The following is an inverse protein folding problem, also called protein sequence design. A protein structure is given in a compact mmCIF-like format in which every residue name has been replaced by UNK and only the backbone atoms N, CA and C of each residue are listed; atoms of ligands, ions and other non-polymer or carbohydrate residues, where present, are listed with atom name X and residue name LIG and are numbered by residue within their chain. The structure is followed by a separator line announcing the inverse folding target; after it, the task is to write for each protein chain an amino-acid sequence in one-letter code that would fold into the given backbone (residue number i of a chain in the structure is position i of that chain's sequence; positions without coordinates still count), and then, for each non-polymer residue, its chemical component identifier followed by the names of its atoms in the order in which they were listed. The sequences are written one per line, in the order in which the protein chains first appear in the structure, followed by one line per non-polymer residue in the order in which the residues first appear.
data_IF_228331064397
#
_entry.id   IF_228331064397
#
_cell.length_a   1.000
_cell.length_b   1.000
_cell.length_c   1.000
_cell.angle_alpha   90.00
_cell.angle_beta   90.00
_cell.angle_gamma   90.00
#
_symmetry.space_group_name_H-M   'P 1'
#
loop_
_entity.id
_entity.type
_entity.pdbx_description
1 polymer ?
#
# COMPACT_ATOMS: atom_id res chain seq x y z
N UNK A 1 8.24 14.20 -22.59
CA UNK A 1 6.87 14.37 -21.74
C UNK A 1 6.25 12.88 -21.06
N UNK A 2 6.88 11.69 -21.22
CA UNK A 2 6.26 10.92 -20.99
C UNK A 2 7.25 10.61 -19.81
N UNK A 3 8.24 11.17 -18.88
CA UNK A 3 9.16 11.19 -17.72
C UNK A 3 8.06 11.28 -16.90
N UNK A 4 8.12 12.93 -17.17
CA UNK A 4 7.49 13.29 -16.13
C UNK A 4 5.64 12.36 -16.12
N UNK A 5 4.88 12.03 -16.66
CA UNK A 5 3.74 11.11 -16.45
C UNK A 5 4.41 9.67 -15.55
N UNK A 6 5.23 9.07 -16.15
CA UNK A 6 5.59 7.82 -15.49
C UNK A 6 6.23 8.01 -13.99
N UNK A 7 6.77 9.58 -13.76
CA UNK A 7 7.06 9.50 -11.96
C UNK A 7 6.22 9.98 -11.51
N UNK A 8 5.10 10.72 -11.73
CA UNK A 8 3.46 10.31 -10.97
C UNK A 8 3.38 9.26 -10.88
N UNK A 9 2.91 8.31 -12.11
CA UNK A 9 2.51 7.15 -11.58
C UNK A 9 2.81 6.47 -10.51
N UNK A 10 4.45 6.35 -10.79
CA UNK A 10 5.37 5.97 -9.85
C UNK A 10 5.22 5.91 -8.31
N UNK A 11 4.89 7.47 -8.01
CA UNK A 11 4.42 8.07 -6.92
C UNK A 11 3.19 7.70 -6.80
N UNK A 12 2.17 7.44 -7.12
CA UNK A 12 0.77 7.28 -7.04
C UNK A 12 0.73 5.79 -6.46
N UNK A 13 1.21 5.25 -7.42
CA UNK A 13 1.85 3.28 -6.91
C UNK A 13 2.03 3.28 -5.40
N UNK A 14 2.92 3.98 -4.80
CA UNK A 14 4.17 3.78 -3.73
C UNK A 14 3.03 4.47 -2.47
N UNK A 15 1.44 5.35 -3.08
CA UNK A 15 0.68 5.48 -1.69
C UNK A 15 -0.28 4.45 -2.21
N UNK A 16 -0.93 3.59 -3.32
CA UNK A 16 -2.26 3.28 -3.56
C UNK A 16 -1.99 1.69 -2.45
N UNK A 17 -3.12 1.52 -2.10
CA UNK A 17 -3.36 0.10 -1.41
C UNK A 17 -2.86 -1.05 -2.04
N UNK A 18 -1.87 -2.07 -2.01
CA UNK A 18 -1.23 -3.24 -2.67
C UNK A 18 -2.40 -4.26 -2.71
N UNK A 19 -3.78 -4.32 -2.13
CA UNK A 19 -4.41 -5.22 -2.18
C UNK A 19 -5.72 -5.12 -3.12
N UNK A 20 -6.34 -3.51 -3.07
CA UNK A 20 -7.51 -2.98 -3.46
C UNK A 20 -7.15 -2.47 -4.99
N UNK A 21 -5.84 -1.89 -5.34
CA UNK A 21 -5.14 -0.93 -5.58
C UNK A 21 -6.11 0.31 -5.96
N UNK A 22 -6.53 0.78 -5.20
CA UNK A 22 -7.85 1.78 -5.25
C UNK A 22 -7.66 2.92 -4.04
N UNK A 23 -7.78 2.28 -3.06
CA UNK A 23 -7.59 3.35 -1.67
C UNK A 23 -6.10 3.81 -1.61
N UNK A 24 -5.59 5.03 -0.98
CA UNK A 24 -4.69 5.04 -0.63
C UNK A 24 -3.80 4.35 0.96
N UNK A 25 -2.89 4.27 1.22
CA UNK A 25 -2.23 3.58 2.45
C UNK A 25 -2.45 4.48 3.28
N UNK A 26 -3.41 3.66 4.54
CA UNK A 26 -3.78 4.70 5.78
C UNK A 26 -3.47 3.79 7.10
N UNK A 27 -2.93 2.53 7.12
CA UNK A 27 -2.11 1.77 8.12
C UNK A 27 -1.32 1.42 7.60
N UNK A 28 -0.33 1.70 8.47
CA UNK A 28 1.20 1.24 8.27
C UNK A 28 1.43 0.02 9.67
N UNK A 29 1.78 -1.22 9.09
CA UNK A 29 2.08 -1.94 10.53
C UNK A 29 3.74 -2.29 10.83
N UNK A 30 3.71 -2.98 12.18
CA UNK A 30 4.76 -2.91 12.92
C UNK A 30 6.44 -3.16 11.91
N UNK A 31 5.79 -4.14 10.74
CA UNK A 31 6.94 -4.49 9.73
C UNK A 31 7.34 -3.66 8.62
N UNK A 32 6.91 -1.86 8.61
CA UNK A 32 6.80 -1.03 7.70
C UNK A 32 6.15 -1.07 6.62
N UNK A 33 5.22 -2.22 6.27
CA UNK A 33 4.56 -2.33 5.29
C UNK A 33 2.97 -1.68 5.56
N UNK A 34 2.17 -1.05 4.59
CA UNK A 34 0.79 -1.02 4.83
C UNK A 34 -0.54 -1.43 3.89
N UNK A 35 -1.25 -1.00 4.03
CA UNK A 35 -3.01 -0.96 3.19
C UNK A 35 -3.88 0.15 3.48
N UNK A 36 -4.92 0.21 2.95
CA UNK A 36 -5.68 1.41 3.43
C UNK A 36 -6.96 0.71 4.58
N UNK A 37 -7.27 1.75 4.97
CA UNK A 37 -8.11 1.01 6.73
C UNK A 37 -8.76 -0.01 6.17
N UNK A 38 -9.50 -0.30 4.97
CA UNK A 38 -11.05 -1.49 4.84
C UNK A 38 -10.21 -2.33 4.79
N UNK A 39 -8.83 -2.86 4.18
CA UNK A 39 -8.28 -3.70 3.30
C UNK A 39 -7.45 -4.66 4.55
N UNK A 40 -7.12 -3.21 6.16
CA UNK A 40 -6.26 -3.42 7.16
C UNK A 40 -7.08 -4.19 8.14
N UNK A 41 -8.18 -3.88 8.44
CA UNK A 41 -8.89 -4.92 9.43
C UNK A 41 -9.01 -5.90 9.56
N UNK A 42 -9.14 -6.99 8.73
CA UNK A 42 -9.26 -8.26 8.74
C UNK A 42 -7.79 -9.07 8.74
N UNK A 43 -6.71 -8.28 8.95
CA UNK A 43 -5.25 -9.10 8.63
C UNK A 43 -4.93 -9.07 9.97
N UNK A 44 -4.03 -10.25 10.14
CA UNK A 44 -3.79 -10.91 11.24
C UNK A 44 -1.91 -10.57 10.51
N UNK A 45 -1.70 -10.61 9.34
CA UNK A 45 -0.03 -11.07 9.23
C UNK A 45 -0.06 -10.17 7.53
N UNK A 46 1.33 -9.44 7.29
CA UNK A 46 1.59 -8.50 6.52
C UNK A 46 0.98 -9.18 4.99
N UNK A 47 0.59 -8.71 4.07
CA UNK A 47 0.40 -8.91 2.59
C UNK A 47 1.67 -9.25 2.02
N UNK A 48 2.39 -8.36 2.14
CA UNK A 48 4.06 -8.40 1.59
C UNK A 48 5.01 -9.66 2.10
N UNK A 49 5.24 -9.24 3.67
CA UNK A 49 6.53 -9.78 4.32
C UNK A 49 6.18 -10.93 5.37
N UNK A 50 4.91 -11.43 5.12
CA UNK A 50 3.83 -12.42 6.32
C UNK A 50 4.30 -12.62 7.44
N UNK A 51 4.93 -11.28 8.38
CA UNK A 51 5.25 -11.25 9.43
C UNK A 51 3.83 -10.95 10.47
N UNK A 52 3.85 -11.20 11.45
CA UNK A 52 2.33 -10.79 11.94
C UNK A 52 2.42 -9.53 12.30
N UNK A 53 0.96 -8.64 12.55
CA UNK A 53 0.80 -7.53 11.96
C UNK A 53 0.67 -6.32 13.56
#
# INVERSE_FOLDING_TARGET
MEDLQSRYRQMEERITCPICIDSQIRVIYQCGHGSCQECGVSLNVCPICRQAI
#
